data_IF_963510398253
#
_entry.id   IF_963510398253
#
_cell.length_a   1.000
_cell.length_b   1.000
_cell.length_c   1.000
_cell.angle_alpha   90.00
_cell.angle_beta   90.00
_cell.angle_gamma   90.00
#
_symmetry.space_group_name_H-M   'P 1'
#
loop_
_entity.id
_entity.type
_entity.pdbx_description
1 polymer ?
#
# COMPACT_ATOMS: atom_id res chain seq x y z
N UNK A 1 1.81 13.14 10.76
CA UNK A 1 0.63 12.49 12.23
C UNK A 1 0.47 13.67 13.03
N UNK A 2 -0.81 14.24 13.29
CA UNK A 2 -1.07 14.84 14.40
C UNK A 2 -1.15 14.78 15.42
N UNK A 3 -0.61 16.02 16.09
CA UNK A 3 -0.20 15.82 17.98
C UNK A 3 -1.19 15.83 18.61
N UNK A 4 -2.59 15.39 17.95
CA UNK A 4 -3.83 15.01 18.39
C UNK A 4 -4.52 13.43 18.62
N UNK A 5 -3.41 12.83 17.84
CA UNK A 5 -3.78 11.48 18.36
C UNK A 5 -4.02 10.92 19.92
N UNK A 6 -4.84 9.76 20.41
CA UNK A 6 -4.56 9.48 21.69
C UNK A 6 -3.15 8.31 21.71
N UNK A 7 -2.53 7.43 20.25
CA UNK A 7 -1.36 7.37 20.42
C UNK A 7 -0.46 7.74 19.59
N UNK A 8 0.86 7.77 19.95
CA UNK A 8 2.04 7.68 19.14
C UNK A 8 2.41 6.22 18.23
N UNK A 9 3.28 6.46 17.29
CA UNK A 9 3.18 5.70 16.28
C UNK A 9 4.23 4.42 17.08
N UNK A 10 4.97 4.07 18.16
CA UNK A 10 5.17 3.29 19.19
C UNK A 10 4.29 2.54 19.39
N UNK A 11 3.25 3.03 20.09
CA UNK A 11 1.77 2.35 20.58
C UNK A 11 1.19 2.01 20.05
N UNK A 12 1.14 2.06 18.97
CA UNK A 12 0.23 1.25 17.77
C UNK A 12 0.94 -0.63 16.91
N UNK A 13 0.84 -1.69 17.18
CA UNK A 13 1.07 -2.55 16.84
C UNK A 13 1.44 -2.08 15.60
N UNK A 14 2.91 -2.87 15.71
CA UNK A 14 3.50 -3.22 13.62
C UNK A 14 2.70 -3.80 12.57
N UNK A 15 2.22 -4.97 13.22
CA UNK A 15 1.65 -5.69 12.13
C UNK A 15 -0.11 -4.61 11.60
N UNK A 16 -0.49 -4.53 12.82
CA UNK A 16 -1.56 -3.38 12.40
C UNK A 16 -1.91 -2.14 11.65
N UNK A 17 -0.36 -1.66 11.47
CA UNK A 17 0.08 -0.40 10.60
C UNK A 17 0.44 -0.95 9.37
N UNK A 18 1.04 -2.37 9.19
CA UNK A 18 1.40 -3.39 8.37
C UNK A 18 0.14 -3.51 7.34
N UNK A 19 -0.90 -4.14 8.26
CA UNK A 19 -2.28 -4.58 7.75
C UNK A 19 -2.68 -3.25 7.10
N UNK A 20 -2.75 -1.78 7.35
CA UNK A 20 -3.36 -0.95 7.66
C UNK A 20 -2.74 -0.38 5.91
N UNK A 21 -1.55 -0.02 6.02
CA UNK A 21 -0.85 0.41 4.86
C UNK A 21 -1.00 -0.49 3.30
N UNK A 22 -1.37 -2.05 3.39
CA UNK A 22 -1.33 -2.96 2.49
C UNK A 22 -2.71 -2.81 1.60
N UNK A 23 -3.80 -2.84 2.86
CA UNK A 23 -5.23 -2.55 2.29
C UNK A 23 -5.12 -1.12 1.88
N UNK A 24 -5.01 -0.04 2.80
CA UNK A 24 -4.52 1.22 1.97
C UNK A 24 -4.01 1.55 0.60
N UNK A 25 -3.27 0.71 0.77
CA UNK A 25 -2.31 0.45 -1.05
C UNK A 25 -3.30 -0.03 -2.30
N UNK A 26 -3.79 -1.25 -1.65
CA UNK A 26 -4.45 -1.81 -2.50
C UNK A 26 -5.78 -0.70 -2.82
N UNK A 27 -6.45 -0.20 -1.97
CA UNK A 27 -7.68 0.97 -2.17
C UNK A 27 -7.04 1.73 -3.05
N UNK A 28 -5.87 2.81 -2.93
CA UNK A 28 -5.60 3.85 -3.93
C UNK A 28 -5.27 3.43 -5.15
N UNK A 29 -4.57 2.61 -5.71
CA UNK A 29 -4.50 1.73 -6.56
C UNK A 29 -5.87 1.77 -7.25
N UNK A 30 -6.90 0.98 -6.77
CA UNK A 30 -7.95 0.47 -7.27
C UNK A 30 -9.17 1.80 -7.42
N UNK A 31 -8.64 2.71 -7.09
CA UNK A 31 -9.53 4.22 -6.82
C UNK A 31 -8.68 5.19 -7.87
N UNK A 32 -7.39 5.03 -8.27
CA UNK A 32 -6.58 6.03 -8.91
C UNK A 32 -5.47 5.68 -9.17
N UNK A 33 -5.11 4.39 -9.53
CA UNK A 33 -3.59 3.56 -9.86
C UNK A 33 -2.99 3.96 -8.67
N UNK A 34 -1.21 3.41 -9.26
CA UNK A 34 0.20 3.48 -8.18
C UNK A 34 0.43 5.27 -8.25
N UNK A 35 -0.72 6.04 -9.24
CA UNK A 35 -0.16 7.33 -9.20
C UNK A 35 -0.83 8.32 -8.10
N UNK A 36 -2.31 7.84 -7.94
CA UNK A 36 -2.65 8.53 -7.03
C UNK A 36 -1.59 8.08 -5.37
N UNK A 37 -1.48 6.53 -5.17
CA UNK A 37 -0.69 6.33 -4.29
C UNK A 37 0.19 7.17 -3.85
N UNK A 38 1.05 7.09 -4.80
CA UNK A 38 2.30 8.09 -4.63
C UNK A 38 1.92 9.52 -4.10
N UNK A 39 0.91 9.66 -4.71
CA UNK A 39 0.64 11.50 -4.38
C UNK A 39 0.22 11.22 -2.89
N UNK A 40 -0.93 10.66 -2.52
CA UNK A 40 -1.22 10.12 -1.30
C UNK A 40 -0.51 10.18 -0.10
N UNK A 41 0.26 9.40 -0.57
CA UNK A 41 1.72 9.29 0.44
C UNK A 41 2.41 10.30 0.75
N UNK A 42 2.83 11.30 0.05
CA UNK A 42 3.62 12.32 -0.22
C UNK A 42 4.42 12.39 0.68
N UNK A 43 4.99 13.03 1.83
CA UNK A 43 5.38 12.98 2.75
C UNK A 43 6.40 11.66 3.56
N UNK A 44 5.19 10.84 3.75
CA UNK A 44 5.36 9.95 4.48
C UNK A 44 5.78 8.44 3.15
N UNK A 45 6.20 8.53 2.28
CA UNK A 45 5.80 7.50 1.35
C UNK A 45 7.26 6.54 1.61
N UNK A 46 7.74 6.78 2.04
CA UNK A 46 8.81 5.57 2.19
C UNK A 46 8.30 4.56 3.78
N UNK A 47 7.63 5.05 4.42
CA UNK A 47 7.61 4.72 5.88
C UNK A 47 5.96 3.99 5.46
N UNK A 48 5.31 4.55 4.52
CA UNK A 48 3.81 3.82 4.06
C UNK A 48 4.45 2.47 3.50
N UNK A 49 5.07 2.91 1.91
CA UNK A 49 6.53 1.80 1.51
C UNK A 49 6.28 0.90 2.48
N UNK A 50 7.27 0.58 3.13
CA UNK A 50 7.72 -0.18 4.50
C UNK A 50 6.86 -0.89 5.37
N UNK A 51 5.76 -0.41 5.29
CA UNK A 51 4.29 -1.09 6.51
C UNK A 51 4.10 -1.94 5.16
N UNK A 52 3.92 -1.17 3.88
CA UNK A 52 2.94 -2.13 2.70
C UNK A 52 3.36 -2.93 2.23
N UNK A 53 5.11 -3.32 2.29
CA UNK A 53 5.95 -4.05 1.59
C UNK A 53 5.91 -5.39 2.87
N UNK A 54 5.44 -4.97 4.28
CA UNK A 54 5.97 -6.02 5.14
C UNK A 54 4.06 -6.51 4.75
N UNK A 55 3.44 -6.20 4.82
CA UNK A 55 2.28 -6.64 5.28
C UNK A 55 1.91 -7.51 4.20
N UNK A 56 1.89 -6.91 2.42
CA UNK A 56 1.98 -7.88 1.27
C UNK A 56 2.94 -8.81 1.64
N UNK A 57 4.18 -8.62 1.92
CA UNK A 57 4.87 -10.13 2.22
C UNK A 57 4.24 -11.19 3.06
N UNK A 58 3.79 -10.83 4.42
CA UNK A 58 3.40 -11.19 5.43
C UNK A 58 1.80 -12.21 5.26
N UNK A 59 0.99 -11.60 4.38
CA UNK A 59 -0.44 -12.17 3.63
C UNK A 59 -0.05 -13.24 2.54
N UNK A 60 0.80 -12.78 1.85
CA UNK A 60 1.35 -13.56 0.64
C UNK A 60 0.90 -12.95 -0.85
N UNK A 61 0.55 -11.45 -0.66
CA UNK A 61 0.04 -11.27 -1.63
C UNK A 61 0.92 -10.65 -2.61
N UNK A 62 1.71 -11.82 -3.46
CA UNK A 62 2.91 -11.46 -3.91
C UNK A 62 2.88 -10.81 -4.93
N UNK A 63 1.79 -10.99 -6.47
CA UNK A 63 1.71 -9.83 -7.24
C UNK A 63 1.57 -8.57 -7.10
N UNK A 64 0.93 -8.29 -6.42
CA UNK A 64 0.62 -7.09 -5.35
C UNK A 64 1.73 -6.50 -4.90
N UNK A 65 2.69 -7.30 -4.11
CA UNK A 65 4.31 -6.72 -3.88
C UNK A 65 4.68 -6.80 -5.08
N UNK A 66 4.81 -7.39 -5.86
CA UNK A 66 5.61 -7.28 -7.16
C UNK A 66 5.43 -5.42 -8.06
N UNK A 67 4.57 -5.45 -7.76
CA UNK A 67 4.10 -3.90 -8.59
C UNK A 67 4.64 -2.85 -7.51
N UNK A 68 4.06 -2.93 -6.02
CA UNK A 68 4.44 -1.60 -5.31
C UNK A 68 6.16 -2.14 -5.35
N UNK A 69 7.04 -2.97 -5.52
CA UNK A 69 8.77 -2.99 -5.60
C UNK A 69 8.89 -1.97 -6.77
N UNK A 70 8.13 -2.41 -7.63
CA UNK A 70 8.67 -1.91 -8.90
C UNK A 70 8.12 -0.29 -9.02
N UNK A 71 7.15 -0.26 -8.67
CA UNK A 71 6.81 1.71 -8.07
C UNK A 71 7.81 2.11 -7.39
N UNK A 72 8.21 1.32 -5.88
CA UNK A 72 8.76 1.61 -4.93
C UNK A 72 10.55 2.59 -5.64
N UNK A 73 11.07 1.40 -6.63
CA UNK A 73 12.48 1.91 -7.19
C UNK A 73 11.99 2.95 -8.43
N UNK A 74 11.14 3.31 -9.26
CA UNK A 74 10.66 4.42 -9.67
C UNK A 74 10.41 5.36 -9.16
N UNK A 75 10.01 5.53 -8.05
CA UNK A 75 9.57 6.99 -7.46
C UNK A 75 11.37 7.22 -7.13
N UNK A 76 12.22 6.05 -6.24
CA UNK A 76 13.39 6.40 -6.03
C UNK A 76 14.16 6.97 -7.65
N UNK A 77 13.96 6.18 -8.44
CA UNK A 77 15.27 6.47 -9.81
C UNK A 77 14.37 8.30 -10.30
N UNK A 78 12.89 8.90 -10.06
CA UNK A 78 12.51 9.84 -10.85
C UNK A 78 11.41 10.73 -9.86
N UNK A 79 12.77 11.25 -8.67
CA UNK A 79 12.00 12.13 -7.79
C UNK A 79 10.86 12.81 -8.22
N UNK A 80 11.42 13.54 -8.75
CA UNK A 80 10.65 14.83 -9.86
C UNK A 80 9.78 14.47 -10.24
N UNK A 81 9.23 13.13 -11.27
CA UNK A 81 7.56 12.88 -11.52
C UNK A 81 7.44 12.37 -10.73
N UNK A 82 7.48 11.47 -9.41
CA UNK A 82 6.83 11.32 -8.66
C UNK A 82 5.80 12.38 -7.77
N UNK A 83 7.09 13.56 -7.24
CA UNK A 83 6.13 14.67 -6.88
C UNK A 83 5.34 15.41 -7.55
N UNK A 84 5.06 15.22 -9.06
CA UNK A 84 4.35 15.12 -10.29
C UNK A 84 2.65 14.48 -10.52
N UNK A 85 2.74 13.33 -9.35
CA UNK A 85 1.50 12.67 -9.50
C UNK A 85 0.30 12.64 -8.49
N UNK A 86 -0.98 12.76 -9.34
CA UNK A 86 -1.95 13.01 -8.68
C UNK A 86 -3.21 11.73 -8.61
N UNK A 87 -2.72 11.24 -9.62
CA UNK A 87 -4.22 9.85 -9.67
C UNK A 87 -4.72 10.15 -10.86
N UNK A 88 -4.79 11.66 -11.70
CA UNK A 88 -5.74 11.75 -12.57
C UNK A 88 -5.27 12.30 -13.73
N UNK A 89 -6.07 13.29 -14.25
CA UNK A 89 -5.65 14.47 -15.26
C UNK A 89 -4.52 15.46 -14.89
N UNK A 90 -3.22 15.46 -16.04
CA UNK A 90 -2.58 16.35 -15.30
C UNK A 90 -1.59 15.46 -14.76
N UNK A 91 -1.44 14.59 -14.03
CA UNK A 91 -0.37 13.90 -13.30
C UNK A 91 -0.27 12.14 -13.18
N UNK A 92 -0.32 11.54 -14.59
CA UNK A 92 0.08 9.86 -14.60
C UNK A 92 1.20 10.33 -15.35
N UNK A 93 2.01 9.29 -14.74
CA UNK A 93 3.14 8.61 -15.77
C UNK A 93 3.08 6.53 -16.42
N UNK A 94 2.96 6.99 -17.96
CA UNK A 94 2.74 5.72 -18.52
C UNK A 94 3.14 4.44 -18.20
N UNK A 95 4.22 4.54 -17.24
CA UNK A 95 4.84 3.74 -16.66
C UNK A 95 4.03 2.80 -15.12
N UNK A 96 3.79 3.80 -14.44
CA UNK A 96 2.69 3.56 -13.19
C UNK A 96 1.46 2.99 -14.07
N UNK A 97 1.14 3.36 -15.38
CA UNK A 97 -0.14 2.63 -15.75
C UNK A 97 -0.19 1.59 -15.79
N UNK A 98 1.16 0.66 -16.73
CA UNK A 98 1.59 -0.54 -16.88
C UNK A 98 1.34 -1.79 -15.34
N UNK A 99 2.03 -0.76 -13.98
CA UNK A 99 1.66 -1.67 -12.93
C UNK A 99 0.54 -1.62 -12.08
N UNK A 100 -0.42 -0.34 -12.48
CA UNK A 100 -2.20 -0.96 -12.26
C UNK A 100 -2.75 -1.93 -13.03
N UNK A 101 -2.58 -2.27 -14.30
CA UNK A 101 -2.59 -3.34 -14.62
C UNK A 101 -2.18 -4.44 -14.39
N UNK A 102 -0.83 -4.71 -13.78
CA UNK A 102 -0.38 -5.98 -13.47
C UNK A 102 -1.23 -5.77 -11.71
N UNK A 103 -0.95 -4.78 -11.18
CA UNK A 103 -2.00 -4.85 -9.85
C UNK A 103 -3.40 -5.85 -10.19
N UNK A 104 -4.42 -5.22 -10.93
CA UNK A 104 -5.54 -5.41 -11.13
C UNK A 104 -5.80 -7.23 -11.67
N UNK A 105 -4.97 -7.72 -12.72
CA UNK A 105 -4.71 -9.11 -12.59
C UNK A 105 -3.99 -10.07 -11.86
N UNK A 106 -3.52 -9.25 -10.68
CA UNK A 106 -3.64 -10.26 -9.52
C UNK A 106 -4.29 -10.07 -8.73
N UNK A 107 -5.08 -9.35 -8.26
CA UNK A 107 -6.09 -9.25 -7.63
C UNK A 107 -7.30 -9.90 -8.29
N UNK A 108 -7.53 -9.97 -9.42
CA UNK A 108 -8.53 -10.42 -10.00
C UNK A 108 -8.48 -12.03 -9.97
N UNK A 109 -7.15 -12.67 -9.47
CA UNK A 109 -6.70 -14.00 -9.36
C UNK A 109 -6.89 -13.87 -7.62
N UNK A 110 -6.38 -13.32 -6.99
CA UNK A 110 -6.85 -13.35 -5.68
C UNK A 110 -6.94 -12.11 -4.85
N UNK A 111 -8.14 -11.58 -4.54
CA UNK A 111 -8.46 -10.09 -3.89
C UNK A 111 -7.45 -10.26 -3.04
N UNK A 112 -6.70 -8.67 -2.45
CA UNK A 112 -5.93 -8.36 -1.68
C UNK A 112 -6.50 -8.48 -0.22
N UNK A 113 -8.39 -8.21 0.17
CA UNK A 113 -9.48 -8.02 1.19
C UNK A 113 -9.20 -9.84 1.79
N UNK A 114 -9.35 -10.96 1.18
CA UNK A 114 -9.22 -12.02 1.24
C UNK A 114 -7.97 -12.23 2.02
N UNK A 115 -6.76 -12.14 1.76
CA UNK A 115 -5.65 -12.23 1.99
C UNK A 115 -5.11 -11.69 3.33
N UNK A 116 -5.86 -10.71 3.47
CA UNK A 116 -5.46 -9.98 4.42
C UNK A 116 -6.10 -10.36 5.73
N UNK A 117 -7.82 -10.56 5.56
CA UNK A 117 -8.71 -11.42 6.41
C UNK A 117 -7.84 -13.01 6.53
N UNK A 118 -7.42 -13.53 6.51
CA UNK A 118 -6.65 -14.71 6.09
C UNK A 118 -5.55 -14.25 7.04
N UNK A 119 -4.78 -13.88 7.21
CA UNK A 119 -3.57 -13.13 7.83
C UNK A 119 -3.89 -12.78 9.09
N UNK A 120 -4.88 -12.19 9.19
CA UNK A 120 -5.30 -11.36 10.51
C UNK A 120 -6.11 -12.64 11.26
N UNK A 121 -6.69 -13.73 10.73
CA UNK A 121 -7.40 -14.62 11.20
C UNK A 121 -6.06 -15.86 11.92
N UNK A 122 -5.00 -15.33 11.23
CA UNK A 122 -4.11 -16.22 11.89
C UNK A 122 -3.37 -16.05 13.20
N UNK A 123 -3.42 -14.43 13.60
CA UNK A 123 -2.84 -13.83 14.99
C UNK A 123 -3.27 -14.50 16.21
N UNK A 124 -2.05 -15.29 16.74
CA UNK A 124 -2.68 -15.80 18.23
C UNK A 124 -2.78 -14.77 19.08
N UNK A 125 -2.44 -13.73 19.05
CA UNK A 125 -2.95 -12.44 19.88
C UNK A 125 -3.86 -11.79 19.64
N UNK A 126 -4.72 -12.06 18.55
CA UNK A 126 -6.39 -11.72 18.70
C UNK A 126 -7.14 -12.45 19.38
N UNK A 127 -8.10 -11.57 19.76
CA UNK A 127 -9.62 -12.22 20.41
C UNK A 127 -10.24 -11.66 19.34
N UNK A 128 -11.31 -12.45 18.96
CA UNK A 128 -12.73 -11.45 18.99
C UNK A 128 -13.47 -11.45 19.94
N UNK A 129 -14.21 -10.11 19.92
CA UNK A 129 -14.65 -9.65 20.69
C UNK A 129 -16.56 -9.18 20.20
N UNK A 130 -17.31 -9.27 21.23
CA UNK A 130 -18.59 -9.53 21.07
C UNK A 130 -19.24 -8.18 21.41
#
# INVERSE_FOLDING_TARGET
>A
MTSKGLYRHPEINPKAMQVFHADWYSSEVKNGGHSQFIHNAGREIDIVIANARAGLGACGAKGQLATLEKMSAWVAKYPDKAAMQTGFEGGRDDFLDTLDDAFYEADEAVRMEDLLALWIASWPDLQVVD
#
